data_IF_254600351999
#
_entry.id   IF_254600351999
#
_cell.length_a   1.000
_cell.length_b   1.000
_cell.length_c   1.000
_cell.angle_alpha   90.00
_cell.angle_beta   90.00
_cell.angle_gamma   90.00
#
_symmetry.space_group_name_H-M   'P 1'
#
loop_
_entity.id
_entity.type
_entity.pdbx_description
1 polymer ?
#
# COMPACT_ATOMS: atom_id res chain seq x y z
N UNK A 1 26.74 -7.17 -1.44
CA UNK A 1 26.68 -5.59 -1.15
C UNK A 1 25.23 -6.02 -0.60
N UNK A 2 24.99 -4.79 0.37
CA UNK A 2 23.29 -4.16 0.72
C UNK A 2 23.27 -2.44 0.40
N UNK A 3 22.05 -2.60 0.41
CA UNK A 3 20.88 -1.09 -0.20
C UNK A 3 20.42 -0.65 0.87
N UNK A 4 20.76 0.41 1.26
CA UNK A 4 20.15 1.24 2.68
C UNK A 4 19.24 2.23 2.29
N UNK A 5 17.93 2.31 2.02
CA UNK A 5 17.08 3.12 1.01
C UNK A 5 16.04 3.97 2.05
N UNK A 6 15.54 5.55 1.25
CA UNK A 6 15.31 6.39 2.60
C UNK A 6 14.43 7.31 0.81
N UNK A 7 13.10 7.65 1.16
CA UNK A 7 12.60 9.12 0.32
C UNK A 7 13.11 10.07 1.19
N UNK A 8 13.21 11.25 0.70
CA UNK A 8 13.19 12.85 0.89
C UNK A 8 12.44 13.39 0.62
N UNK A 9 11.17 13.23 -0.72
CA UNK A 9 9.78 14.18 -0.93
C UNK A 9 8.96 13.67 0.45
N UNK A 10 7.83 14.67 -0.03
CA UNK A 10 6.72 14.46 1.18
C UNK A 10 5.44 14.83 0.04
N UNK A 11 4.25 13.83 0.28
CA UNK A 11 2.76 14.19 -0.40
C UNK A 11 2.66 15.92 -0.18
N UNK A 12 1.54 16.31 -0.48
CA UNK A 12 0.95 17.40 -0.41
C UNK A 12 0.13 17.88 1.04
N UNK A 13 0.48 19.13 1.57
CA UNK A 13 -0.63 19.46 2.70
C UNK A 13 -1.64 20.24 2.22
N UNK A 14 -2.59 20.56 2.73
CA UNK A 14 -3.52 21.61 3.32
C UNK A 14 -3.33 21.90 4.43
N UNK A 15 -2.31 23.26 4.25
CA UNK A 15 -1.84 24.05 5.46
C UNK A 15 -3.06 24.29 6.66
N UNK A 16 -4.25 24.53 6.63
CA UNK A 16 -5.40 24.77 7.13
C UNK A 16 -5.83 23.96 8.37
N UNK A 17 -5.28 22.42 7.53
CA UNK A 17 -5.85 21.58 8.36
C UNK A 17 -4.87 21.06 9.58
N UNK A 18 -3.61 21.80 10.07
CA UNK A 18 -2.47 21.83 10.58
C UNK A 18 -2.41 22.25 11.68
N UNK A 19 -2.35 21.67 12.95
CA UNK A 19 -2.19 22.73 13.97
C UNK A 19 -1.14 23.45 14.38
N UNK A 20 0.07 22.60 13.40
CA UNK A 20 1.56 23.72 13.22
C UNK A 20 1.95 23.93 11.80
N UNK A 21 2.29 24.69 11.55
CA UNK A 21 3.32 24.99 10.10
C UNK A 21 3.62 23.57 9.62
N UNK A 22 3.17 22.83 8.54
CA UNK A 22 3.58 21.56 8.54
C UNK A 22 5.51 21.13 8.10
N UNK A 23 5.80 22.44 7.37
CA UNK A 23 6.91 22.70 6.97
C UNK A 23 8.02 22.81 8.07
N UNK A 24 7.62 23.59 8.91
CA UNK A 24 8.63 24.34 9.62
C UNK A 24 9.53 23.71 10.76
N UNK A 25 9.03 22.07 11.26
CA UNK A 25 9.92 21.61 11.64
C UNK A 25 10.22 21.45 13.40
N UNK A 26 8.59 22.24 13.55
CA UNK A 26 8.49 22.91 14.97
C UNK A 26 9.21 21.37 16.11
N UNK A 27 9.92 21.71 17.44
CA UNK A 27 10.14 20.62 18.27
C UNK A 27 9.18 21.00 19.40
N UNK A 28 8.67 20.23 20.13
CA UNK A 28 7.66 21.20 21.28
C UNK A 28 7.29 19.77 22.13
N UNK A 29 7.27 19.90 23.45
CA UNK A 29 7.02 18.99 24.08
C UNK A 29 7.84 17.41 23.93
N UNK A 30 9.33 17.58 23.39
CA UNK A 30 9.80 16.55 23.08
C UNK A 30 9.63 15.42 21.74
N UNK A 31 8.03 16.41 20.76
CA UNK A 31 7.77 15.98 19.41
C UNK A 31 7.90 16.94 18.47
N UNK A 32 8.79 15.87 17.37
CA UNK A 32 9.19 16.90 16.16
C UNK A 32 7.28 16.56 15.22
N UNK A 33 7.29 18.20 15.15
CA UNK A 33 6.08 18.26 14.19
C UNK A 33 6.61 18.38 12.64
N UNK A 34 5.68 17.64 11.94
CA UNK A 34 5.91 17.75 10.08
C UNK A 34 5.83 17.15 9.49
N UNK A 35 5.47 17.65 8.39
CA UNK A 35 4.96 16.33 7.13
C UNK A 35 6.86 15.83 6.67
N UNK A 36 6.48 14.35 6.70
CA UNK A 36 7.65 13.91 6.12
C UNK A 36 8.36 13.40 7.65
N UNK A 37 7.78 13.90 8.69
CA UNK A 37 9.46 13.67 9.77
C UNK A 37 9.42 12.22 10.08
N UNK A 38 7.81 11.51 10.05
CA UNK A 38 7.75 10.04 10.17
C UNK A 38 7.92 9.25 8.93
N UNK A 39 7.21 9.90 7.65
CA UNK A 39 7.05 9.46 6.19
C UNK A 39 7.86 10.00 5.57
N UNK A 40 9.27 9.72 4.88
CA UNK A 40 10.04 9.30 5.88
C UNK A 40 11.38 9.71 6.35
N UNK A 41 11.72 10.50 6.72
CA UNK A 41 13.10 11.54 6.87
C UNK A 41 13.44 10.69 8.50
N UNK A 42 12.72 10.05 8.79
CA UNK A 42 13.43 9.74 10.44
C UNK A 42 14.22 8.30 10.10
N UNK A 43 13.65 7.91 8.95
CA UNK A 43 14.47 6.70 8.35
C UNK A 43 15.88 6.92 7.59
N UNK A 44 15.66 7.96 7.17
CA UNK A 44 16.33 8.80 6.33
C UNK A 44 17.77 9.36 7.32
N UNK A 45 17.44 10.16 8.02
CA UNK A 45 18.11 10.85 9.19
C UNK A 45 18.52 9.56 10.03
N UNK A 46 17.89 8.26 10.47
CA UNK A 46 18.19 6.54 11.24
C UNK A 46 19.69 6.21 10.27
N UNK A 47 19.46 5.95 9.24
CA UNK A 47 20.55 5.39 8.16
C UNK A 47 21.87 6.15 8.30
N UNK A 48 21.72 7.38 7.91
CA UNK A 48 23.11 8.55 8.26
C UNK A 48 23.85 7.99 9.30
N UNK A 49 22.39 8.67 10.74
CA UNK A 49 23.53 8.72 11.94
C UNK A 49 23.94 7.19 12.50
N UNK A 50 23.19 6.07 11.57
CA UNK A 50 24.08 4.49 12.19
C UNK A 50 25.17 4.66 11.30
N UNK A 51 25.46 5.14 9.94
CA UNK A 51 26.72 5.16 9.19
C UNK A 51 27.29 5.78 10.12
N UNK A 52 27.30 6.87 10.01
CA UNK A 52 28.41 8.11 11.19
C UNK A 52 28.69 7.43 12.26
N UNK A 53 27.99 7.15 12.97
CA UNK A 53 28.62 6.43 14.02
C UNK A 53 29.17 5.19 13.85
N UNK A 54 28.86 4.41 12.74
CA UNK A 54 29.73 3.00 13.03
C UNK A 54 31.37 3.35 12.06
N UNK A 55 31.64 4.03 11.43
CA UNK A 55 32.58 4.53 10.94
C UNK A 55 33.53 5.36 11.96
N UNK A 56 32.40 6.17 13.16
CA UNK A 56 33.18 6.61 14.11
C UNK A 56 33.90 5.37 15.00
N UNK A 57 33.02 4.39 14.78
CA UNK A 57 33.82 3.50 15.97
C UNK A 57 35.04 2.55 14.89
N UNK A 58 35.14 3.35 13.61
CA UNK A 58 36.39 2.36 13.04
C UNK A 58 35.64 0.88 12.26
N UNK A 59 34.59 0.75 12.34
CA UNK A 59 33.78 -0.37 11.20
C UNK A 59 34.06 -0.34 10.09
N UNK A 60 34.71 -1.39 8.91
CA UNK A 60 34.77 -1.27 7.78
C UNK A 60 34.11 -2.67 7.17
N UNK A 61 33.11 -2.31 6.45
CA UNK A 61 32.64 -3.70 6.04
C UNK A 61 32.92 -4.27 5.06
N UNK A 62 32.81 -5.33 5.00
CA UNK A 62 33.54 -6.20 4.45
C UNK A 62 32.92 -6.36 2.88
N UNK A 63 31.96 -6.00 2.12
CA UNK A 63 31.30 -5.47 1.01
C UNK A 63 30.58 -4.01 1.17
N UNK A 64 30.44 -3.73 -0.07
CA UNK A 64 29.87 -2.16 -0.50
C UNK A 64 28.68 -2.36 0.54
N UNK A 65 28.00 -1.42 1.28
CA UNK A 65 26.93 -0.64 1.60
C UNK A 65 26.38 0.81 0.62
N UNK A 66 25.31 0.51 -0.06
CA UNK A 66 24.95 2.06 -0.83
C UNK A 66 23.58 2.35 -0.36
N UNK A 67 24.22 3.74 0.07
CA UNK A 67 22.78 4.88 0.28
C UNK A 67 22.09 5.14 -0.90
N UNK A 68 20.85 4.61 -1.21
CA UNK A 68 20.25 4.97 -1.94
C UNK A 68 18.67 6.12 -1.97
N UNK A 69 19.04 7.02 -1.81
CA UNK A 69 18.02 8.20 -1.14
C UNK A 69 17.57 8.61 -2.32
N UNK A 70 16.15 8.78 -2.41
CA UNK A 70 15.83 9.38 -3.54
C UNK A 70 14.34 10.33 -3.57
N UNK A 71 13.96 10.77 -3.70
CA UNK A 71 12.40 11.73 -4.22
C UNK A 71 11.45 11.19 -5.39
N UNK A 72 10.32 10.74 -5.31
CA UNK A 72 9.18 10.59 -6.42
C UNK A 72 9.30 9.39 -7.13
N UNK A 73 9.51 9.84 -8.45
CA UNK A 73 10.57 8.36 -9.27
C UNK A 73 11.70 8.24 -9.15
N UNK A 74 12.42 8.12 -8.41
CA UNK A 74 14.09 7.86 -8.17
C UNK A 74 14.28 6.65 -8.14
N UNK A 75 13.48 5.63 -7.68
CA UNK A 75 13.84 4.29 -7.34
C UNK A 75 14.13 3.68 -8.79
N UNK A 76 13.55 3.92 -10.25
CA UNK A 76 13.85 2.93 -11.69
C UNK A 76 15.10 3.71 -11.88
N UNK A 77 15.79 5.12 -11.75
CA UNK A 77 17.02 5.65 -11.55
C UNK A 77 18.12 4.87 -10.89
N UNK A 78 17.93 4.38 -9.30
CA UNK A 78 18.65 3.77 -8.86
C UNK A 78 18.91 2.63 -9.42
N UNK A 79 17.86 1.56 -9.90
CA UNK A 79 18.03 0.49 -10.01
C UNK A 79 18.46 0.35 -11.72
N UNK A 80 18.30 1.63 -12.66
CA UNK A 80 19.01 1.54 -14.06
C UNK A 80 20.18 1.65 -13.50
N UNK A 81 20.69 2.39 -12.66
CA UNK A 81 22.24 2.37 -12.29
C UNK A 81 22.81 1.43 -11.73
N UNK A 82 22.34 0.68 -10.95
CA UNK A 82 22.80 -0.67 -10.26
C UNK A 82 22.85 -1.73 -11.50
N UNK A 83 22.11 -1.81 -12.44
CA UNK A 83 21.45 -2.58 -13.49
C UNK A 83 22.79 -2.28 -14.68
N UNK A 84 23.70 -1.14 -14.81
CA UNK A 84 24.62 -0.65 -15.74
C UNK A 84 25.56 -0.97 -15.16
N UNK A 85 26.19 -1.03 -14.02
CA UNK A 85 27.49 -0.67 -13.25
C UNK A 85 27.57 -2.61 -12.62
N UNK A 86 26.26 -3.31 -12.86
CA UNK A 86 26.96 -5.08 -12.66
C UNK A 86 26.38 -4.71 -11.06
N UNK A 87 25.84 -3.96 -10.30
CA UNK A 87 26.02 -4.39 -8.80
C UNK A 87 24.58 -5.12 -8.81
N UNK A 88 24.46 -5.75 -7.59
CA UNK A 88 23.50 -7.30 -7.20
C UNK A 88 23.24 -7.24 -5.82
N UNK A 89 22.47 -6.21 -5.09
CA UNK A 89 22.22 -6.24 -3.88
C UNK A 89 21.84 -7.79 -3.55
N UNK A 90 22.48 -7.95 -2.27
CA UNK A 90 21.72 -9.63 -1.97
C UNK A 90 20.68 -8.85 -0.23
N UNK A 91 20.98 -7.76 -0.25
CA UNK A 91 19.64 -7.21 0.94
C UNK A 91 19.68 -5.56 0.18
N UNK A 92 18.08 -5.23 0.34
CA UNK A 92 17.58 -4.24 0.29
C UNK A 92 17.01 -3.92 1.53
N UNK A 93 17.04 -2.58 2.38
CA UNK A 93 16.31 -2.27 3.36
C UNK A 93 16.12 -1.11 3.20
N UNK A 94 14.44 -0.80 3.16
CA UNK A 94 14.04 0.12 2.64
C UNK A 94 13.11 1.03 4.33
N UNK A 95 11.97 1.65 4.14
CA UNK A 95 11.24 2.04 4.98
C UNK A 95 10.07 1.13 5.31
N UNK A 96 9.10 1.46 6.14
CA UNK A 96 8.02 0.73 6.56
C UNK A 96 8.30 -0.27 7.66
N UNK A 97 7.04 -0.99 8.14
CA UNK A 97 7.22 -1.62 9.35
C UNK A 97 6.95 -1.07 10.55
N UNK A 98 6.33 -1.88 11.47
CA UNK A 98 5.44 -0.97 12.98
C UNK A 98 6.04 -2.01 14.13
N UNK A 99 6.34 -1.38 15.02
CA UNK A 99 5.90 -2.33 15.96
C UNK A 99 4.49 -2.23 16.71
N UNK A 100 3.46 -3.36 16.59
CA UNK A 100 1.99 -3.11 17.02
C UNK A 100 1.66 -3.47 17.78
N UNK A 101 0.28 -3.34 18.64
CA UNK A 101 0.00 -3.91 19.79
C UNK A 101 -1.60 -3.87 20.01
N UNK A 102 -2.02 -5.35 20.19
CA UNK A 102 -3.77 -5.72 19.59
C UNK A 102 -3.81 -5.26 18.47
N UNK A 103 -3.37 -5.57 17.39
CA UNK A 103 -3.90 -5.70 15.94
C UNK A 103 -4.22 -6.94 15.82
N UNK A 104 -3.55 -8.43 15.65
CA UNK A 104 -4.23 -9.44 15.57
C UNK A 104 -4.97 -10.41 16.94
N UNK A 105 -5.98 -10.77 16.55
CA UNK A 105 -6.75 -11.10 17.24
C UNK A 105 -5.87 -12.16 17.81
N UNK A 106 -6.04 -12.50 19.59
CA UNK A 106 -5.73 -13.64 20.11
C UNK A 106 -3.77 -13.42 20.61
N UNK A 107 -3.45 -12.08 19.79
CA UNK A 107 -1.93 -11.76 20.47
C UNK A 107 -2.05 -10.87 20.96
N UNK A 108 -1.58 -10.98 22.14
CA UNK A 108 -1.79 -10.02 23.55
C UNK A 108 0.02 -8.82 23.24
N UNK A 109 1.14 -9.81 23.22
CA UNK A 109 2.03 -9.06 23.26
C UNK A 109 2.54 -8.15 21.95
N UNK A 110 3.41 -6.94 22.29
CA UNK A 110 3.80 -6.12 20.91
C UNK A 110 4.11 -7.05 19.64
N UNK A 111 4.04 -6.15 18.31
CA UNK A 111 4.32 -7.37 17.30
C UNK A 111 5.51 -6.35 16.52
N UNK A 112 6.27 -6.67 16.34
CA UNK A 112 7.59 -6.08 15.43
C UNK A 112 6.99 -7.12 14.22
N UNK A 113 6.53 -5.86 13.32
CA UNK A 113 6.14 -6.48 11.48
C UNK A 113 7.34 -5.73 10.61
N UNK A 114 7.90 -6.43 9.84
CA UNK A 114 8.81 -6.59 9.04
C UNK A 114 8.27 -7.00 7.51
N UNK A 115 7.77 -5.94 6.74
CA UNK A 115 7.67 -6.34 5.61
C UNK A 115 8.77 -6.71 4.35
N UNK A 116 8.03 -7.77 3.92
CA UNK A 116 9.58 -8.44 2.87
C UNK A 116 8.45 -9.10 1.90
N UNK A 117 7.55 -8.29 1.48
CA UNK A 117 6.87 -8.30 -0.17
C UNK A 117 6.05 -7.00 0.36
N UNK A 118 6.44 -5.99 -0.95
CA UNK A 118 4.99 -5.20 -1.60
C UNK A 118 4.26 -5.65 -2.38
N UNK A 119 3.04 -4.76 -2.45
CA UNK A 119 2.23 -4.35 -3.34
C UNK A 119 2.15 -4.26 -4.95
N UNK A 120 1.90 -4.58 -5.61
CA UNK A 120 2.38 -4.05 -6.85
C UNK A 120 1.15 -2.90 -6.99
N UNK A 121 1.01 -1.81 -7.97
CA UNK A 121 -0.11 -0.86 -8.28
C UNK A 121 -0.64 -1.03 -9.78
N UNK A 122 -1.45 -1.03 -10.05
CA UNK A 122 -2.48 -0.26 -11.09
C UNK A 122 -3.42 0.58 -11.27
N UNK A 123 -3.21 1.47 -12.16
CA UNK A 123 -4.53 2.45 -11.98
C UNK A 123 -5.41 2.10 -13.30
N UNK A 124 -6.50 1.16 -12.89
CA UNK A 124 -7.57 1.19 -14.20
C UNK A 124 -8.76 1.88 -14.19
N UNK A 125 -8.73 2.55 -15.55
CA UNK A 125 -9.49 2.87 -16.32
C UNK A 125 -10.75 2.31 -16.51
N UNK A 126 -12.30 3.03 -16.65
CA UNK A 126 -13.47 2.54 -16.90
C UNK A 126 -13.78 3.91 -17.91
N UNK A 127 -14.58 3.45 -19.06
CA UNK A 127 -14.51 4.69 -19.43
C UNK A 127 -16.56 3.99 -20.27
N UNK A 128 -17.65 4.77 -20.55
CA UNK A 128 -18.55 4.44 -21.18
C UNK A 128 -19.25 5.24 -22.17
N UNK A 129 -19.42 5.04 -23.31
CA UNK A 129 -19.69 6.29 -24.06
C UNK A 129 -21.18 6.41 -24.97
N UNK A 130 -21.46 7.34 -24.96
CA UNK A 130 -23.41 7.52 -25.25
C UNK A 130 -23.56 8.41 -26.61
N UNK A 131 -24.42 8.74 -26.80
CA UNK A 131 -24.89 9.87 -28.01
C UNK A 131 -25.49 10.98 -26.81
N UNK A 132 -25.11 10.91 -25.76
CA UNK A 132 -25.69 12.18 -25.13
C UNK A 132 -27.19 12.29 -24.78
N UNK A 133 -27.31 13.31 -24.73
CA UNK A 133 -28.84 13.62 -24.87
C UNK A 133 -29.30 15.05 -23.56
N UNK A 134 -30.64 15.63 -23.37
CA UNK A 134 -31.30 15.91 -22.54
C UNK A 134 -31.65 15.05 -21.38
N UNK A 135 -31.41 16.22 -20.40
CA UNK A 135 -31.46 14.74 -19.17
C UNK A 135 -33.59 14.54 -18.70
N UNK A 136 -34.24 15.58 -19.19
CA UNK A 136 -35.67 15.35 -19.59
C UNK A 136 -35.85 13.95 -20.15
N UNK A 137 -35.33 12.89 -20.88
CA UNK A 137 -35.44 12.43 -21.84
C UNK A 137 -34.76 11.56 -22.30
N UNK A 138 -34.14 10.58 -20.64
CA UNK A 138 -32.82 9.83 -20.94
C UNK A 138 -33.45 8.18 -21.60
N UNK A 139 -32.50 7.96 -22.25
CA UNK A 139 -32.52 6.32 -22.81
C UNK A 139 -32.31 5.39 -21.19
N UNK A 140 -32.38 4.40 -20.99
CA UNK A 140 -32.29 3.34 -20.12
C UNK A 140 -30.91 3.20 -20.67
N UNK A 141 -29.83 3.31 -19.35
CA UNK A 141 -28.44 2.72 -18.93
C UNK A 141 -27.95 3.80 -19.52
N UNK A 142 -27.98 5.36 -18.94
CA UNK A 142 -27.15 6.46 -18.53
C UNK A 142 -25.61 5.88 -18.69
N UNK A 143 -24.54 6.85 -19.48
CA UNK A 143 -23.32 6.51 -18.87
C UNK A 143 -22.72 6.46 -17.47
N UNK A 144 -23.34 7.37 -16.68
CA UNK A 144 -22.84 7.55 -15.11
C UNK A 144 -23.63 5.83 -14.75
N UNK A 145 -24.97 5.57 -15.28
CA UNK A 145 -25.49 4.65 -14.10
C UNK A 145 -24.98 3.31 -14.35
N UNK A 146 -24.30 3.13 -16.07
CA UNK A 146 -23.66 1.96 -16.16
C UNK A 146 -22.21 1.72 -15.52
N UNK A 147 -21.86 2.68 -15.23
CA UNK A 147 -20.19 2.77 -14.76
C UNK A 147 -20.39 2.77 -12.41
N UNK A 148 -21.56 3.12 -12.40
CA UNK A 148 -22.15 3.12 -11.06
C UNK A 148 -22.52 1.86 -10.81
N UNK A 149 -23.12 0.96 -12.03
CA UNK A 149 -23.62 -0.34 -11.80
C UNK A 149 -22.02 -1.43 -12.00
N UNK A 150 -21.22 -1.13 -12.78
CA UNK A 150 -19.74 -1.40 -12.73
C UNK A 150 -18.77 -1.63 -11.40
N UNK A 151 -19.04 0.05 -10.71
CA UNK A 151 -18.21 -0.05 -9.32
C UNK A 151 -19.01 -0.69 -8.69
N UNK A 152 -19.96 -0.70 -8.52
CA UNK A 152 -20.91 -2.11 -7.16
C UNK A 152 -20.59 -3.16 -7.93
N UNK A 153 -20.38 -3.97 -8.50
CA UNK A 153 -20.26 -5.16 -9.10
C UNK A 153 -18.96 -5.84 -8.49
N UNK A 154 -17.82 -4.51 -8.95
CA UNK A 154 -16.38 -4.73 -8.06
C UNK A 154 -16.64 -5.05 -6.77
N UNK A 155 -17.09 -4.04 -6.42
CA UNK A 155 -17.07 -3.90 -4.74
C UNK A 155 -17.68 -4.84 -4.14
N UNK A 156 -18.59 -5.41 -4.89
CA UNK A 156 -19.59 -6.61 -4.09
C UNK A 156 -18.81 -8.53 -4.49
N UNK A 157 -17.40 -8.19 -5.62
CA UNK A 157 -16.79 -9.75 -5.87
C UNK A 157 -15.84 -8.97 -5.26
N UNK A 158 -14.97 -8.87 -4.30
CA UNK A 158 -13.74 -8.95 -3.82
C UNK A 158 -12.76 -9.87 -4.51
N UNK A 159 -11.52 -9.50 -4.59
CA UNK A 159 -10.51 -10.57 -5.63
C UNK A 159 -10.35 -11.77 -4.42
N UNK A 160 -10.01 -12.83 -4.98
CA UNK A 160 -9.84 -13.87 -4.04
C UNK A 160 -8.49 -13.75 -2.63
N UNK A 161 -8.71 -14.38 -1.86
CA UNK A 161 -7.73 -14.55 -0.88
C UNK A 161 -6.83 -15.30 -1.24
N UNK A 162 -5.07 -14.60 -0.95
CA UNK A 162 -4.43 -15.52 -1.25
C UNK A 162 -3.31 -16.05 0.03
N UNK A 163 -3.88 -16.88 0.94
CA UNK A 163 -3.01 -17.14 1.80
C UNK A 163 -1.94 -17.93 2.20
N UNK A 164 -1.00 -17.40 1.41
CA UNK A 164 0.37 -18.07 1.02
C UNK A 164 1.48 -16.97 1.17
N UNK A 165 3.03 -17.29 1.03
CA UNK A 165 4.39 -16.63 0.83
C UNK A 165 4.34 -15.98 2.08
N UNK A 166 4.20 -14.59 2.21
CA UNK A 166 4.76 -13.89 3.12
C UNK A 166 3.03 -13.58 4.48
N UNK A 167 2.35 -13.68 3.73
CA UNK A 167 0.82 -14.17 4.63
C UNK A 167 0.62 -15.43 5.83
N UNK A 168 0.96 -16.12 4.81
CA UNK A 168 1.25 -17.61 5.65
C UNK A 168 2.32 -17.43 6.66
N UNK A 169 3.39 -17.32 6.45
CA UNK A 169 4.61 -17.37 7.45
C UNK A 169 4.49 -16.19 8.22
N UNK A 170 3.51 -15.26 8.12
CA UNK A 170 3.28 -14.11 9.16
C UNK A 170 1.84 -14.89 10.01
N UNK A 171 1.34 -15.65 9.61
CA UNK A 171 0.05 -16.33 10.44
C UNK A 171 0.59 -17.41 11.00
N UNK A 172 1.75 -18.08 10.47
CA UNK A 172 2.61 -19.40 11.21
C UNK A 172 3.26 -18.52 12.66
N UNK A 173 4.11 -17.51 12.55
CA UNK A 173 4.25 -16.89 13.57
C UNK A 173 3.55 -16.42 14.59
N UNK A 174 2.40 -15.43 14.06
CA UNK A 174 1.03 -15.09 15.13
C UNK A 174 0.90 -16.07 15.72
N UNK A 175 0.68 -17.08 14.74
CA UNK A 175 0.40 -18.78 15.62
C UNK A 175 0.70 -18.98 16.94
N UNK A 176 2.13 -18.87 17.07
CA UNK A 176 2.68 -19.61 18.03
C UNK A 176 2.42 -18.84 19.35
N UNK A 177 2.42 -17.86 19.55
CA UNK A 177 2.46 -16.44 20.32
C UNK A 177 0.57 -16.24 20.53
N UNK A 178 -0.58 -16.51 20.15
CA UNK A 178 -1.20 -16.54 19.83
C UNK A 178 -2.14 -17.21 20.99
N UNK A 179 -3.06 -16.49 21.75
CA UNK A 179 -4.53 -17.83 22.50
C UNK A 179 -4.86 -18.63 21.93
N UNK A 180 -4.62 -20.16 23.07
CA UNK A 180 -5.42 -21.52 21.87
C UNK A 180 -6.38 -21.32 20.79
N UNK A 181 -7.05 -20.81 21.09
CA UNK A 181 -8.00 -21.10 19.70
C UNK A 181 -7.56 -19.99 18.59
N UNK A 182 -7.07 -19.24 18.97
CA UNK A 182 -6.51 -18.62 17.73
C UNK A 182 -5.17 -19.46 17.17
N UNK A 183 -4.44 -20.24 18.28
CA UNK A 183 -3.72 -20.54 17.60
C UNK A 183 -3.91 -21.84 16.80
N UNK A 184 -4.93 -22.93 17.41
CA UNK A 184 -5.26 -23.76 16.44
C UNK A 184 -5.75 -22.98 14.80
N UNK A 185 -6.24 -22.18 14.82
CA UNK A 185 -6.59 -21.47 13.75
C UNK A 185 -5.82 -21.15 12.78
N UNK A 186 -4.62 -20.43 13.34
CA UNK A 186 -3.59 -20.06 12.53
C UNK A 186 -2.69 -21.09 12.01
N UNK A 187 -2.36 -22.33 13.44
CA UNK A 187 -1.67 -23.64 12.67
C UNK A 187 -2.52 -24.13 11.20
N UNK A 188 -3.56 -24.16 11.41
CA UNK A 188 -4.10 -24.74 10.19
C UNK A 188 -5.23 -24.18 9.24
N UNK A 189 -4.49 -23.09 8.50
CA UNK A 189 -4.63 -22.27 7.79
C UNK A 189 -5.85 -22.58 6.15
N UNK A 190 -5.26 -24.07 6.09
CA UNK A 190 -5.41 -24.64 4.95
C UNK A 190 -7.03 -25.25 5.28
N UNK A 191 -7.12 -25.18 6.65
CA UNK A 191 -8.88 -25.59 6.90
C UNK A 191 -9.70 -24.26 7.15
N UNK A 192 -9.19 -23.28 7.86
CA UNK A 192 -9.75 -22.19 8.98
C UNK A 192 -9.74 -20.83 7.41
N UNK A 193 -8.87 -21.01 6.59
CA UNK A 193 -8.40 -19.79 5.83
C UNK A 193 -9.67 -18.93 5.14
N UNK A 194 -10.78 -19.32 5.02
CA UNK A 194 -11.79 -19.20 5.26
C UNK A 194 -12.87 -18.00 5.64
N UNK A 195 -12.22 -18.43 7.24
CA UNK A 195 -12.63 -17.59 8.37
C UNK A 195 -12.27 -16.42 8.38
N UNK A 196 -10.29 -16.35 8.02
CA UNK A 196 -10.20 -14.94 7.70
C UNK A 196 -10.17 -14.32 6.52
N UNK A 197 -10.42 -14.66 5.61
CA UNK A 197 -11.16 -14.46 3.93
C UNK A 197 -12.58 -13.97 4.56
N UNK A 198 -13.27 -13.93 5.38
CA UNK A 198 -14.29 -13.71 5.74
C UNK A 198 -14.25 -12.49 6.70
N UNK A 199 -13.86 -12.41 7.66
CA UNK A 199 -13.37 -11.78 8.45
C UNK A 199 -12.80 -10.13 7.60
N UNK A 200 -11.75 -10.40 6.72
CA UNK A 200 -11.03 -9.73 6.61
C UNK A 200 -11.79 -8.75 5.08
N UNK A 201 -12.80 -9.69 4.17
CA UNK A 201 -14.32 -9.13 3.26
C UNK A 201 -15.20 -8.17 4.15
N UNK A 202 -15.29 -8.65 5.85
CA UNK A 202 -16.40 -7.99 6.53
C UNK A 202 -15.75 -6.58 6.57
N UNK A 203 -14.59 -6.51 7.67
CA UNK A 203 -13.65 -5.71 8.09
C UNK A 203 -13.12 -4.47 7.40
N UNK A 204 -13.10 -5.28 6.42
CA UNK A 204 -12.12 -4.35 5.09
C UNK A 204 -10.89 -4.10 5.60
N UNK A 205 -10.16 -2.58 5.21
CA UNK A 205 -8.73 -2.31 6.04
C UNK A 205 -7.80 -3.14 5.80
N UNK A 206 -6.54 -3.15 6.83
CA UNK A 206 -5.34 -3.96 6.47
C UNK A 206 -5.37 -5.05 6.52
N UNK A 207 -6.28 -5.82 7.56
CA UNK A 207 -6.22 -7.22 7.34
C UNK A 207 -7.03 -8.05 6.11
N UNK A 208 -7.68 -7.01 5.44
CA UNK A 208 -7.87 -7.44 3.97
C UNK A 208 -7.33 -7.09 2.86
N UNK A 209 -6.60 -6.29 3.25
CA UNK A 209 -5.12 -5.64 2.21
C UNK A 209 -4.31 -6.90 2.37
N UNK A 210 -3.77 -6.99 3.47
CA UNK A 210 -2.88 -8.32 3.61
C UNK A 210 -2.90 -9.40 2.60
N UNK A 211 -4.29 -9.91 2.71
CA UNK A 211 -4.19 -10.90 1.70
C UNK A 211 -4.88 -11.57 0.65
N UNK A 212 -4.86 -10.15 -0.13
CA UNK A 212 -5.87 -10.01 -1.32
C UNK A 212 -5.46 -8.71 -2.15
N UNK A 213 -5.77 -8.42 -3.57
CA UNK A 213 -5.45 -7.36 -4.12
C UNK A 213 -6.94 -6.75 -4.13
N UNK A 214 -6.65 -5.75 -3.54
CA UNK A 214 -7.57 -4.50 -3.30
C UNK A 214 -7.81 -3.51 -4.38
N UNK A 215 -9.22 -3.13 -4.56
CA UNK A 215 -9.66 -1.88 -5.38
C UNK A 215 -10.26 -1.12 -4.77
N UNK A 216 -10.41 0.11 -5.02
CA UNK A 216 -10.64 1.31 -4.18
C UNK A 216 -10.51 2.37 -5.83
N UNK A 217 -11.88 2.84 -5.88
CA UNK A 217 -12.63 3.75 -6.81
C UNK A 217 -12.60 5.23 -6.40
N UNK A 218 -11.68 5.78 -6.98
CA UNK A 218 -10.62 6.87 -6.69
C UNK A 218 -11.46 8.14 -7.41
N UNK A 219 -12.06 8.00 -8.63
CA UNK A 219 -12.17 9.21 -9.39
C UNK A 219 -14.06 8.59 -10.29
N UNK A 220 -14.55 9.55 -10.29
CA UNK A 220 -15.61 9.48 -11.16
C UNK A 220 -16.26 10.63 -11.84
N UNK A 221 -16.27 10.50 -13.19
CA UNK A 221 -16.59 11.55 -14.09
C UNK A 221 -17.77 11.44 -15.00
N UNK A 222 -18.30 12.42 -15.19
CA UNK A 222 -19.93 12.37 -16.19
C UNK A 222 -19.96 13.99 -16.54
N UNK A 223 -21.05 14.50 -17.19
CA UNK A 223 -21.40 15.47 -17.16
C UNK A 223 -21.42 16.87 -16.11
N UNK A 224 -20.28 18.07 -17.16
CA UNK A 224 -20.38 18.70 -15.91
C UNK A 224 -21.74 20.27 -15.54
N UNK A 225 -22.75 19.81 -16.19
CA UNK A 225 -24.08 20.20 -16.40
C UNK A 225 -25.35 18.94 -15.94
N UNK A 226 -25.90 19.58 -15.14
CA UNK A 226 -26.72 18.61 -14.21
C UNK A 226 -28.42 18.25 -14.97
N UNK A 227 -28.55 19.34 -16.22
CA UNK A 227 -29.92 18.75 -17.04
C UNK A 227 -28.80 18.30 -18.28
N UNK A 228 -27.75 17.74 -18.35
CA UNK A 228 -27.23 16.84 -19.52
C UNK A 228 -26.82 15.23 -19.27
N UNK A 229 -27.11 14.74 -20.32
CA UNK A 229 -26.43 12.92 -20.25
C UNK A 229 -25.64 13.23 -20.89
N UNK A 230 -24.20 12.97 -20.53
CA UNK A 230 -22.85 13.23 -20.77
C UNK A 230 -22.79 12.17 -22.50
N UNK A 231 -21.80 12.31 -23.19
CA UNK A 231 -21.75 11.75 -24.22
C UNK A 231 -20.53 10.40 -23.81
N UNK A 232 -19.90 11.17 -22.99
CA UNK A 232 -19.19 10.16 -22.17
C UNK A 232 -18.87 10.04 -20.86
N UNK A 233 -18.74 9.01 -20.36
CA UNK A 233 -18.49 8.96 -18.24
C UNK A 233 -17.05 8.18 -18.27
N UNK A 234 -16.02 8.06 -17.47
CA UNK A 234 -15.18 7.86 -17.17
C UNK A 234 -14.94 7.90 -15.47
N UNK A 235 -14.38 6.33 -15.08
CA UNK A 235 -14.49 6.12 -13.84
C UNK A 235 -12.76 5.45 -13.66
N UNK A 236 -12.13 5.48 -12.41
CA UNK A 236 -10.92 4.93 -12.27
C UNK A 236 -10.90 4.84 -10.51
N UNK A 237 -10.37 3.40 -10.81
CA UNK A 237 -9.87 2.59 -9.81
C UNK A 237 -8.22 2.51 -9.42
N UNK A 238 -7.66 3.06 -8.17
CA UNK A 238 -6.65 2.53 -7.76
C UNK A 238 -6.35 0.92 -7.25
N UNK A 239 -5.73 0.03 -7.73
CA UNK A 239 -5.58 -1.49 -7.64
C UNK A 239 -4.25 -1.22 -7.01
N UNK A 240 -4.24 -2.49 -5.88
CA UNK A 240 -2.87 -2.40 -5.33
C UNK A 240 -3.15 -4.05 -5.63
N UNK A 241 -2.33 -4.67 -6.10
CA UNK A 241 -1.98 -6.28 -6.24
C UNK A 241 -1.03 -7.19 -5.32
N UNK A 242 -1.79 -7.50 -4.74
CA UNK A 242 -1.25 -8.90 -4.09
C UNK A 242 -0.05 -9.80 -4.95
N UNK A 243 1.19 -9.85 -4.26
CA UNK A 243 2.28 -11.00 -5.01
C UNK A 243 1.91 -11.93 -5.99
N UNK A 244 0.78 -12.31 -5.27
CA UNK A 244 0.51 -13.80 -6.13
C UNK A 244 -0.57 -13.60 -7.50
N UNK A 245 -0.76 -12.04 -7.56
CA UNK A 245 -1.74 -11.68 -8.85
C UNK A 245 -0.91 -11.30 -9.34
N UNK A 246 -1.28 -10.60 -11.15
CA UNK A 246 -0.49 -10.26 -12.29
C UNK A 246 -1.24 -9.18 -12.75
N UNK A 247 -0.72 -7.96 -13.05
CA UNK A 247 -1.98 -6.77 -14.19
C UNK A 247 -2.78 -7.81 -14.89
N UNK A 248 -2.24 -8.77 -15.65
CA UNK A 248 -3.45 -9.36 -16.83
C UNK A 248 -3.89 -10.39 -16.35
N UNK A 249 -4.01 -11.08 -14.65
CA UNK A 249 -5.17 -11.49 -13.99
C UNK A 249 -6.01 -10.42 -13.20
N UNK A 250 -5.45 -9.27 -13.05
CA UNK A 250 -6.44 -8.31 -12.17
C UNK A 250 -7.35 -7.71 -13.52
N UNK A 251 -6.97 -7.76 -14.38
CA UNK A 251 -7.86 -7.31 -15.90
C UNK A 251 -8.39 -7.87 -16.09
N UNK A 252 -8.19 -9.31 -16.33
CA UNK A 252 -9.38 -10.16 -16.18
C UNK A 252 -10.24 -10.57 -15.38
N UNK A 253 -10.33 -9.95 -14.34
CA UNK A 253 -10.94 -10.39 -13.06
C UNK A 253 -12.10 -9.07 -13.00
N UNK A 254 -11.61 -7.97 -13.35
CA UNK A 254 -12.82 -6.65 -13.82
C UNK A 254 -13.53 -6.47 -14.55
#
# INVERSE_FOLDING_TARGET
PAVMMAHYDVVPVNEEKWDKPPFAGIIEDGILWGRGTLDTKVTFNGVLSAANYLIGQGFQPEKDIYFAFSGGQGAPNIVAYFTEHGIHPAIVVDEGGAVVENVFPGVKQPCGLIGIAEKGMLNAQYRTVSAGGHASAPKPHTPVGVLAAACKRVEDHPFKAHIDGPAAQMFDTLGRYSTPLYRVIFANMWCFGWIIDTLGKKSGGEMNALVRTTVAFTQMEGSSARNVIPPEAKMVSNIRLNPADSVASALAYL
#
